data_IF_911947000541
#
_entry.id   IF_911947000541
#
_cell.length_a   1.000
_cell.length_b   1.000
_cell.length_c   1.000
_cell.angle_alpha   90.00
_cell.angle_beta   90.00
_cell.angle_gamma   90.00
#
_symmetry.space_group_name_H-M   'P 1'
#
loop_
_entity.id
_entity.type
_entity.pdbx_description
1 polymer ?
#
# COMPACT_ATOMS: atom_id res chain seq x y z
N UNK A 1 21.65 14.51 15.84
CA UNK A 1 21.53 12.98 14.52
C UNK A 1 20.66 12.16 15.55
N UNK A 2 19.68 11.86 14.61
CA UNK A 2 18.50 10.69 15.54
C UNK A 2 19.42 9.03 15.03
N UNK A 3 19.24 8.53 16.18
CA UNK A 3 19.66 6.56 15.52
C UNK A 3 18.90 6.14 14.67
N UNK A 4 17.51 6.05 14.32
CA UNK A 4 16.55 5.23 13.25
C UNK A 4 15.85 6.79 13.20
N UNK A 5 15.34 7.04 11.91
CA UNK A 5 13.76 7.82 11.64
C UNK A 5 13.49 6.69 10.22
N UNK A 6 12.14 6.81 10.61
CA UNK A 6 11.15 5.71 10.15
C UNK A 6 9.92 6.88 9.32
N UNK A 7 9.87 6.69 8.21
CA UNK A 7 9.26 7.59 6.97
C UNK A 7 8.26 6.92 6.89
N UNK A 8 7.06 7.47 7.52
CA UNK A 8 5.48 6.71 7.70
C UNK A 8 4.86 5.68 8.76
N UNK A 9 4.25 6.45 9.35
CA UNK A 9 3.32 6.02 10.45
C UNK A 9 2.56 5.08 10.50
N UNK A 10 2.09 3.92 9.45
CA UNK A 10 1.39 3.09 9.15
C UNK A 10 1.64 1.43 9.62
N UNK A 11 0.67 0.81 9.08
CA UNK A 11 1.46 -0.33 9.64
C UNK A 11 2.92 -1.55 9.66
N UNK A 12 3.84 -0.80 8.72
CA UNK A 12 5.15 -1.11 8.25
C UNK A 12 5.76 -0.11 9.19
N UNK A 13 5.42 1.15 9.53
CA UNK A 13 6.91 1.60 10.65
C UNK A 13 6.29 1.53 11.70
N UNK A 14 5.35 1.08 12.04
CA UNK A 14 4.60 0.75 13.51
C UNK A 14 5.27 -0.62 13.65
N UNK A 15 5.11 -1.41 13.13
CA UNK A 15 6.09 -2.32 13.34
C UNK A 15 7.60 -2.40 13.63
N UNK A 16 8.08 -1.43 12.50
CA UNK A 16 9.21 -1.40 12.24
C UNK A 16 9.77 -0.91 13.81
N UNK A 17 8.97 0.06 13.88
CA UNK A 17 9.52 1.36 15.03
C UNK A 17 8.79 0.22 16.35
N UNK A 18 8.49 -0.79 17.24
CA UNK A 18 8.27 -1.33 18.07
C UNK A 18 9.34 -2.33 18.38
N UNK A 19 9.71 -2.77 17.06
CA UNK A 19 10.71 -4.17 17.10
C UNK A 19 12.37 -3.38 17.28
N UNK A 20 12.62 -2.50 16.81
CA UNK A 20 13.76 -1.76 17.07
C UNK A 20 14.04 -1.20 18.34
N UNK A 21 12.82 -0.89 18.93
CA UNK A 21 12.96 -0.48 20.01
C UNK A 21 13.02 -1.65 21.36
N UNK A 22 12.65 -2.35 20.84
CA UNK A 22 12.88 -4.06 21.68
C UNK A 22 13.87 -4.61 21.50
N UNK A 23 15.13 -4.22 20.32
CA UNK A 23 16.41 -4.80 20.04
C UNK A 23 16.65 -3.73 20.80
N UNK A 24 17.24 -2.72 21.21
CA UNK A 24 17.77 -1.76 22.20
C UNK A 24 17.77 -0.40 21.88
N UNK A 25 17.26 -0.32 20.54
CA UNK A 25 17.57 1.43 20.34
C UNK A 25 16.49 2.10 21.22
N UNK A 26 17.22 3.40 21.44
CA UNK A 26 15.86 4.31 22.15
C UNK A 26 15.94 5.68 21.58
N UNK A 27 16.55 6.17 20.62
CA UNK A 27 16.14 7.30 19.70
C UNK A 27 15.55 7.15 18.84
N UNK A 28 14.28 6.80 18.78
CA UNK A 28 13.82 6.76 17.44
C UNK A 28 12.69 7.54 16.65
N UNK A 29 12.44 8.00 16.14
CA UNK A 29 11.30 8.83 15.53
C UNK A 29 10.75 8.57 14.13
N UNK A 30 8.87 8.35 14.02
CA UNK A 30 8.52 8.14 13.44
C UNK A 30 8.05 9.73 12.99
N UNK A 31 8.02 9.96 11.36
CA UNK A 31 7.59 11.04 10.90
C UNK A 31 6.40 10.47 10.15
N UNK A 32 5.86 11.00 10.40
CA UNK A 32 4.05 10.96 9.51
C UNK A 32 3.59 12.21 9.23
N UNK A 33 2.72 11.79 7.39
CA UNK A 33 2.52 13.43 6.55
C UNK A 33 1.21 13.45 7.49
N UNK A 34 0.22 12.32 7.81
CA UNK A 34 -1.01 12.59 8.21
C UNK A 34 -1.19 13.21 9.77
N UNK A 35 -2.38 13.46 10.26
CA UNK A 35 -3.07 13.94 11.33
C UNK A 35 -2.76 12.67 12.70
N UNK A 36 -2.71 11.54 12.39
CA UNK A 36 -3.11 9.97 13.24
C UNK A 36 -1.62 9.24 12.48
N UNK A 37 -1.24 8.57 13.93
CA UNK A 37 -1.00 7.01 12.83
C UNK A 37 -2.09 6.38 12.91
N UNK A 38 -1.32 5.47 12.12
CA UNK A 38 -2.54 4.13 11.23
C UNK A 38 -1.92 3.67 9.88
N UNK A 39 -2.10 4.80 9.28
CA UNK A 39 -2.05 5.32 8.15
C UNK A 39 -2.95 4.50 6.98
N UNK A 40 -3.21 3.58 6.20
CA UNK A 40 -4.39 3.27 5.54
C UNK A 40 -4.93 2.38 6.35
N UNK A 41 -4.72 1.99 7.10
CA UNK A 41 -5.47 0.95 8.14
C UNK A 41 -6.84 2.03 8.95
N UNK A 42 -6.56 3.13 9.14
CA UNK A 42 -7.95 3.97 9.77
C UNK A 42 -9.26 4.41 9.05
N UNK A 43 -8.83 3.55 7.23
CA UNK A 43 -10.23 3.59 6.68
C UNK A 43 -10.42 2.69 6.36
N UNK A 44 -9.99 1.70 6.86
CA UNK A 44 -10.76 -0.14 7.12
C UNK A 44 -11.35 -0.64 7.69
N UNK A 45 -12.01 -0.19 7.47
CA UNK A 45 -13.57 -0.24 9.17
C UNK A 45 -14.29 -1.75 8.73
N UNK A 46 -13.43 -2.37 7.60
CA UNK A 46 -13.39 -3.98 7.84
C UNK A 46 -13.35 -4.63 8.80
N UNK A 47 -13.41 -6.09 8.77
CA UNK A 47 -13.16 -7.18 9.34
C UNK A 47 -11.99 -7.84 8.57
N UNK A 48 -11.04 -8.39 8.67
CA UNK A 48 -10.30 -9.27 8.08
C UNK A 48 -8.36 -8.74 8.13
N UNK A 49 -8.08 -8.14 9.22
CA UNK A 49 -6.90 -7.75 9.98
C UNK A 49 -6.75 -8.81 11.26
N UNK A 50 -5.18 -9.19 11.00
CA UNK A 50 -4.59 -9.53 12.91
C UNK A 50 -4.68 -11.30 12.62
N UNK A 51 -5.47 -12.10 11.76
CA UNK A 51 -5.64 -13.22 12.14
C UNK A 51 -4.33 -14.25 12.44
N UNK A 52 -3.36 -13.54 11.47
CA UNK A 52 -1.96 -14.72 11.64
C UNK A 52 -1.20 -14.03 12.79
N UNK A 53 -1.06 -12.56 12.86
CA UNK A 53 -0.80 -12.12 14.08
C UNK A 53 -0.47 -12.13 15.40
N UNK A 54 -2.19 -11.84 15.57
CA UNK A 54 -3.00 -11.46 16.98
C UNK A 54 -3.61 -13.27 17.67
N UNK A 55 -4.21 -13.53 16.17
CA UNK A 55 -4.99 -14.55 16.57
C UNK A 55 -6.59 -14.55 16.59
N UNK A 56 -6.93 -13.50 15.97
CA UNK A 56 -8.14 -12.02 16.52
C UNK A 56 -8.35 -11.62 14.85
N UNK A 57 -9.59 -11.73 14.81
CA UNK A 57 -10.22 -10.86 13.76
C UNK A 57 -10.22 -9.06 13.70
N UNK A 58 -9.71 -8.81 13.19
CA UNK A 58 -9.45 -7.36 13.86
C UNK A 58 -10.05 -6.12 12.58
N UNK A 59 -10.80 -5.38 12.91
CA UNK A 59 -10.62 -4.28 12.03
C UNK A 59 -9.38 -3.46 11.49
N UNK A 60 -9.24 -2.31 10.36
CA UNK A 60 -8.12 -2.24 10.47
C UNK A 60 -7.85 -1.08 11.16
N UNK A 61 -8.26 -0.19 11.89
CA UNK A 61 -8.27 0.92 13.12
C UNK A 61 -7.94 -0.10 14.41
N UNK A 62 -8.60 -1.22 14.93
CA UNK A 62 -8.13 -1.96 15.65
C UNK A 62 -6.83 -2.44 15.77
N UNK A 63 -6.36 -2.96 14.44
CA UNK A 63 -5.40 -3.60 14.31
C UNK A 63 -3.75 -2.17 14.07
N UNK A 64 -4.05 -1.20 13.68
CA UNK A 64 -3.22 -0.46 14.16
C UNK A 64 -3.37 0.40 15.70
N UNK A 65 -4.85 0.09 16.47
CA UNK A 65 -4.68 0.37 17.88
C UNK A 65 -3.63 -0.18 18.57
N UNK A 66 -3.14 -1.66 18.23
CA UNK A 66 -2.59 -2.68 19.16
C UNK A 66 -1.26 -2.10 18.95
N UNK A 67 -0.85 -2.03 17.54
CA UNK A 67 0.71 -1.23 17.51
C UNK A 67 1.28 0.29 18.06
N UNK A 68 -0.15 0.83 18.04
CA UNK A 68 -0.26 2.35 18.48
C UNK A 68 -0.17 2.29 20.54
N UNK A 69 -0.86 1.55 20.71
CA UNK A 69 -1.01 1.09 22.29
C UNK A 69 0.72 0.58 22.84
N UNK A 70 1.31 -0.48 22.02
CA UNK A 70 3.09 -1.01 22.14
C UNK A 70 3.25 0.33 21.82
N UNK A 71 3.68 0.89 21.50
CA UNK A 71 4.34 2.27 20.99
C UNK A 71 4.09 3.17 22.43
N UNK A 72 3.27 3.45 22.89
CA UNK A 72 2.77 4.34 24.40
C UNK A 72 3.61 4.00 25.31
N UNK A 73 4.07 2.90 25.13
CA UNK A 73 4.86 2.32 26.55
C UNK A 73 6.33 2.28 26.29
N UNK A 74 6.42 3.09 25.00
CA UNK A 74 8.04 2.79 24.78
C UNK A 74 8.05 4.61 24.99
N UNK A 75 10.06 4.91 24.26
CA UNK A 75 10.81 6.58 24.21
C UNK A 75 10.47 6.77 22.67
N UNK A 76 10.05 6.40 22.26
CA UNK A 76 9.37 6.85 20.11
C UNK A 76 8.28 7.84 20.21
N UNK A 77 9.93 8.56 19.55
CA UNK A 77 9.13 10.00 19.26
C UNK A 77 8.27 9.76 18.13
N UNK A 78 6.96 10.47 17.98
CA UNK A 78 6.49 10.74 16.73
C UNK A 78 6.01 12.22 16.32
N UNK A 79 6.75 12.47 14.95
CA UNK A 79 6.13 13.88 14.27
C UNK A 79 5.23 13.74 13.54
N UNK A 80 3.76 14.03 13.57
CA UNK A 80 2.58 14.10 13.16
C UNK A 80 2.61 15.07 11.79
N UNK A 81 1.63 15.33 11.03
CA UNK A 81 1.51 16.04 10.17
C UNK A 81 2.53 16.73 9.61
N UNK A 82 3.61 15.65 9.09
CA UNK A 82 4.40 16.02 8.71
C UNK A 82 5.30 15.39 7.44
N UNK A 83 5.39 15.95 6.26
CA UNK A 83 5.83 15.52 4.88
C UNK A 83 7.30 15.44 4.66
N UNK A 84 8.04 14.39 4.61
CA UNK A 84 9.08 14.11 4.08
C UNK A 84 9.52 14.56 2.35
N UNK A 85 10.13 15.29 2.04
CA UNK A 85 10.08 16.15 0.93
C UNK A 85 11.64 15.36 0.32
N UNK A 86 12.72 14.94 0.71
CA UNK A 86 13.94 14.60 0.10
C UNK A 86 13.92 13.04 1.43
N UNK A 87 15.06 11.86 0.88
CA UNK A 87 16.22 11.50 1.49
C UNK A 87 17.33 11.57 0.60
N UNK A 88 18.13 11.87 1.60
CA UNK A 88 19.46 11.97 0.12
C UNK A 88 20.60 10.58 0.96
N UNK A 89 21.59 10.21 0.06
CA UNK A 89 22.41 9.46 0.32
C UNK A 89 23.16 9.51 1.73
N UNK A 90 23.98 10.09 2.07
CA UNK A 90 24.10 10.43 3.19
C UNK A 90 23.63 10.63 4.67
N UNK A 91 22.04 10.68 4.41
CA UNK A 91 20.91 9.96 5.85
C UNK A 91 20.39 11.14 6.14
N UNK A 92 20.21 12.43 5.53
CA UNK A 92 19.45 13.02 5.86
C UNK A 92 18.18 13.22 5.07
N UNK A 93 17.16 13.30 6.22
CA UNK A 93 15.42 13.69 5.50
C UNK A 93 15.21 14.88 5.97
N UNK A 94 15.11 15.36 4.81
CA UNK A 94 14.35 17.17 4.28
C UNK A 94 12.72 16.39 4.58
N UNK A 95 12.16 17.37 5.46
CA UNK A 95 10.94 17.22 5.89
C UNK A 95 10.01 18.76 5.83
N UNK A 96 8.74 18.68 6.03
CA UNK A 96 8.30 20.29 6.59
C UNK A 96 6.64 19.80 6.91
N UNK A 97 6.58 20.57 8.09
CA UNK A 97 5.33 20.47 9.29
C UNK A 97 4.70 22.01 9.21
N UNK A 98 3.60 22.09 9.60
CA UNK A 98 3.04 23.20 9.90
C UNK A 98 3.59 23.83 11.27
N UNK A 99 4.27 23.15 12.04
CA UNK A 99 4.66 23.48 13.45
C UNK A 99 5.70 23.79 13.37
N UNK A 100 6.46 23.28 12.73
CA UNK A 100 8.09 23.40 12.85
C UNK A 100 8.88 24.19 11.39
N UNK A 101 8.17 24.26 10.68
CA UNK A 101 8.27 24.64 9.16
C UNK A 101 10.03 23.33 8.59
N UNK A 102 10.45 23.66 7.60
CA UNK A 102 11.17 23.11 7.21
C UNK A 102 12.42 23.08 8.28
N UNK A 103 12.74 21.25 8.22
CA UNK A 103 13.80 20.88 8.55
C UNK A 103 14.47 19.86 7.76
N UNK A 104 15.73 19.61 8.40
CA UNK A 104 16.73 18.44 7.73
C UNK A 104 17.22 17.57 9.08
N UNK A 105 16.45 16.67 9.02
CA UNK A 105 17.24 15.53 10.42
C UNK A 105 18.37 14.63 9.54
N UNK A 106 19.50 14.33 10.37
CA UNK A 106 20.65 13.79 10.49
C UNK A 106 19.98 11.99 11.07
N UNK A 107 20.19 11.16 10.72
CA UNK A 107 19.77 10.30 10.93
C UNK A 107 20.96 8.97 10.79
N UNK A 108 21.31 7.93 11.68
CA UNK A 108 22.42 7.15 11.18
C UNK A 108 21.81 6.06 10.43
N UNK A 109 20.31 5.63 10.32
CA UNK A 109 19.58 4.41 10.07
C UNK A 109 18.36 5.15 9.75
N UNK A 110 17.74 4.82 8.28
CA UNK A 110 16.30 5.28 7.96
C UNK A 110 15.38 3.80 7.68
N UNK A 111 14.22 4.08 8.05
CA UNK A 111 13.53 3.03 7.64
C UNK A 111 12.42 3.39 6.67
N UNK A 112 12.29 3.43 5.11
CA UNK A 112 11.18 3.41 4.66
C UNK A 112 9.83 2.79 4.64
N UNK A 113 8.50 3.62 4.88
CA UNK A 113 7.30 2.69 5.41
C UNK A 113 6.23 3.12 4.90
N UNK A 114 6.60 3.86 3.42
CA UNK A 114 5.40 4.77 3.08
C UNK A 114 4.57 3.91 2.25
N UNK A 115 4.69 2.67 1.68
CA UNK A 115 3.53 2.48 1.08
C UNK A 115 3.09 2.29 0.28
N UNK A 116 2.18 2.14 -0.30
CA UNK A 116 1.38 2.17 -1.83
C UNK A 116 0.42 3.19 -2.12
N UNK A 117 -0.17 3.55 -3.37
CA UNK A 117 -1.35 4.66 -3.98
C UNK A 117 -1.41 3.43 -4.97
N UNK A 118 -3.05 3.77 -4.76
CA UNK A 118 -3.61 3.31 -5.82
C UNK A 118 -3.23 3.98 -7.20
N UNK A 119 -3.70 3.06 -7.93
CA UNK A 119 -3.52 3.54 -10.00
C UNK A 119 -4.38 4.16 -10.04
N UNK A 120 -4.50 5.58 -10.71
CA UNK A 120 -5.34 6.56 -10.94
C UNK A 120 -6.00 6.26 -12.57
N UNK A 121 -7.40 6.49 -12.79
CA UNK A 121 -7.63 7.09 -14.15
C UNK A 121 -6.69 7.37 -15.22
N UNK A 122 -5.51 8.14 -15.36
CA UNK A 122 -4.80 8.33 -16.13
C UNK A 122 -3.61 6.95 -16.05
N UNK A 123 -3.19 6.10 -15.08
CA UNK A 123 -2.57 5.42 -15.65
C UNK A 123 -2.84 4.38 -16.25
N UNK A 124 -4.27 4.06 -16.31
CA UNK A 124 -4.37 3.06 -16.70
C UNK A 124 -5.10 3.26 -18.45
N UNK A 125 -4.92 4.66 -18.25
CA UNK A 125 -5.92 4.99 -19.89
C UNK A 125 -7.14 5.32 -20.48
N UNK A 126 -8.02 5.45 -19.03
CA UNK A 126 -9.48 4.95 -19.47
C UNK A 126 -9.97 6.58 -20.57
N UNK A 127 -10.04 6.24 -21.36
CA UNK A 127 -10.76 7.44 -22.16
C UNK A 127 -11.93 7.98 -22.11
N UNK A 128 -12.42 9.09 -22.81
CA UNK A 128 -13.97 9.80 -22.14
C UNK A 128 -13.26 11.46 -21.64
N UNK A 129 -14.44 11.83 -21.28
CA UNK A 129 -14.05 13.20 -21.01
C UNK A 129 -13.92 13.51 -19.72
N UNK A 130 -13.73 13.93 -18.65
CA UNK A 130 -12.68 14.33 -17.64
C UNK A 130 -13.61 15.12 -16.18
N UNK A 131 -14.87 14.47 -16.31
CA UNK A 131 -15.57 15.47 -15.06
C UNK A 131 -14.76 14.94 -14.03
N UNK A 132 -15.58 15.61 -12.90
CA UNK A 132 -15.49 15.13 -11.58
C UNK A 132 -16.55 13.77 -11.17
N UNK A 133 -16.45 13.23 -10.35
CA UNK A 133 -17.22 12.28 -9.34
C UNK A 133 -16.14 10.40 -9.88
N UNK A 134 -15.19 10.72 -10.38
CA UNK A 134 -13.98 9.28 -10.99
C UNK A 134 -13.13 9.61 -9.45
N UNK A 135 -12.94 8.69 -8.71
CA UNK A 135 -12.37 8.47 -7.44
C UNK A 135 -11.50 6.85 -7.61
N UNK A 136 -10.26 6.41 -7.19
CA UNK A 136 -10.11 5.83 -6.74
C UNK A 136 -10.94 5.20 -5.46
N UNK A 137 -10.56 3.52 -5.17
CA UNK A 137 -11.77 3.21 -4.51
C UNK A 137 -11.67 3.74 -3.05
N UNK A 138 -10.18 3.60 -3.26
CA UNK A 138 -9.30 3.65 -1.37
C UNK A 138 -9.73 5.18 -0.81
N UNK A 139 -9.31 6.15 -1.82
CA UNK A 139 -9.62 7.57 -1.80
C UNK A 139 -11.48 7.62 -1.42
N UNK A 140 -12.27 7.27 -2.63
CA UNK A 140 -13.78 6.90 -1.43
C UNK A 140 -13.94 6.17 -0.39
N UNK A 141 -13.09 5.09 0.38
CA UNK A 141 -13.48 4.87 1.35
C UNK A 141 -12.55 5.65 2.14
N UNK A 142 -11.92 6.62 2.11
CA UNK A 142 -11.22 7.49 3.20
C UNK A 142 -12.51 8.56 3.35
N UNK A 143 -13.18 9.34 2.07
CA UNK A 143 -14.01 9.83 2.53
C UNK A 143 -15.16 9.77 2.64
N UNK A 144 -15.47 8.29 2.95
CA UNK A 144 -17.16 7.79 3.34
C UNK A 144 -16.71 7.24 4.71
N UNK A 145 -15.74 6.57 4.99
CA UNK A 145 -15.10 6.02 6.51
C UNK A 145 -14.43 7.06 7.28
N UNK A 146 -13.85 7.76 6.69
CA UNK A 146 -13.29 8.96 7.75
C UNK A 146 -13.88 10.10 7.99
N UNK A 147 -14.56 11.23 6.60
CA UNK A 147 -14.61 12.22 6.46
C UNK A 147 -16.16 12.59 6.55
N UNK A 148 -16.69 11.23 6.26
CA UNK A 148 -18.29 11.36 6.31
C UNK A 148 -19.29 11.62 5.21
N UNK A 149 -18.14 11.66 3.64
CA UNK A 149 -18.75 12.42 2.96
C UNK A 149 -19.04 11.54 1.63
N UNK A 150 -20.29 11.43 1.00
CA UNK A 150 -21.00 10.19 0.55
C UNK A 150 -20.52 10.89 -1.08
N UNK A 151 -19.61 10.13 -2.08
CA UNK A 151 -19.00 10.43 -3.20
C UNK A 151 -19.86 10.44 -4.02
N UNK A 152 -21.03 9.95 -4.23
CA UNK A 152 -21.87 9.36 -4.84
C UNK A 152 -23.21 9.31 -4.89
N UNK A 153 -24.18 8.53 -5.78
CA UNK A 153 -25.58 7.67 -5.44
C UNK A 153 -25.77 6.88 -6.39
N UNK A 154 -24.59 7.11 -7.80
CA UNK A 154 -24.90 5.87 -8.63
C UNK A 154 -23.34 5.60 -8.94
N UNK A 155 -23.49 4.43 -8.74
CA UNK A 155 -21.93 4.01 -8.71
C UNK A 155 -21.56 2.59 -9.49
N UNK A 156 -20.95 2.55 -10.36
CA UNK A 156 -19.72 2.08 -11.41
C UNK A 156 -18.79 1.22 -10.61
N UNK A 157 -18.01 0.35 -10.47
CA UNK A 157 -16.83 -0.10 -9.92
C UNK A 157 -16.66 -0.70 -10.79
N UNK A 158 -15.05 -0.09 -11.05
CA UNK A 158 -13.95 -1.13 -12.50
C UNK A 158 -12.90 -1.46 -11.14
N UNK A 159 -12.59 -2.81 -11.27
CA UNK A 159 -12.17 -3.85 -10.96
C UNK A 159 -12.40 -4.44 -9.57
N UNK A 160 -12.64 -5.88 -10.07
CA UNK A 160 -13.27 -6.86 -8.97
C UNK A 160 -12.29 -7.39 -7.85
N UNK A 161 -10.98 -6.69 -7.20
CA UNK A 161 -9.78 -6.47 -6.21
C UNK A 161 -10.39 -6.83 -4.90
N UNK A 162 -10.17 -7.02 -3.83
CA UNK A 162 -11.09 -6.75 -2.62
C UNK A 162 -11.43 -5.71 -1.92
N UNK A 163 -10.79 -4.06 -2.11
CA UNK A 163 -11.54 -3.01 -2.02
C UNK A 163 -12.56 -2.91 -2.63
N UNK A 164 -12.26 -2.80 -3.96
CA UNK A 164 -13.48 -2.83 -5.66
C UNK A 164 -14.24 -3.24 -4.75
N UNK A 165 -14.63 -4.58 -3.76
CA UNK A 165 -15.76 -5.27 -3.57
C UNK A 165 -16.31 -4.91 -2.08
N UNK A 166 -15.19 -4.74 -1.53
CA UNK A 166 -15.42 -4.22 -0.12
C UNK A 166 -16.33 -2.41 -0.33
N UNK A 167 -15.56 -1.74 -1.24
CA UNK A 167 -16.62 -0.43 -1.42
C UNK A 167 -18.28 -0.87 -2.07
N UNK A 168 -18.46 -2.13 -2.83
CA UNK A 168 -19.28 -1.66 -3.44
C UNK A 168 -20.57 -2.41 -2.04
N UNK A 169 -19.98 -3.27 -1.12
CA UNK A 169 -20.93 -3.06 -0.17
C UNK A 169 -21.10 -2.06 0.85
N UNK A 170 -20.09 -1.15 0.80
CA UNK A 170 -19.93 0.04 1.54
C UNK A 170 -21.06 0.69 1.29
N UNK A 171 -20.54 1.18 0.22
CA UNK A 171 -21.17 2.37 -0.59
C UNK A 171 -22.62 2.07 -0.83
N UNK A 172 -23.19 0.62 -0.67
CA UNK A 172 -24.69 0.60 -0.94
C UNK A 172 -25.34 0.44 0.84
N UNK A 173 -24.14 0.10 1.79
CA UNK A 173 -25.05 0.73 3.37
C UNK A 173 -25.09 1.46 3.67
N UNK A 174 -24.66 2.85 2.69
CA UNK A 174 -24.26 4.05 2.77
C UNK A 174 -25.67 4.46 1.89
N UNK A 175 -26.08 3.85 1.30
CA UNK A 175 -27.46 4.46 0.40
C UNK A 175 -27.18 4.57 -0.79
N UNK A 176 -26.22 4.20 -1.72
CA UNK A 176 -25.56 4.62 -2.71
C UNK A 176 -26.54 3.37 -3.68
N UNK A 177 -26.65 3.36 -4.89
CA UNK A 177 -26.63 2.70 -5.41
C UNK A 177 -26.31 2.32 -6.33
N UNK A 178 -25.14 0.52 -5.76
CA UNK A 178 -23.69 0.39 -6.88
C UNK A 178 -24.82 -0.31 -7.71
N UNK A 179 -24.54 -0.10 -9.23
CA UNK A 179 -25.07 -0.48 -10.22
C UNK A 179 -24.42 -2.02 -11.31
N UNK A 180 -22.77 -1.69 -10.98
CA UNK A 180 -22.07 -3.07 -11.20
C UNK A 180 -21.20 -3.19 -10.78
N UNK A 181 -19.73 -3.71 -10.68
CA UNK A 181 -18.71 -4.12 -10.54
C UNK A 181 -18.32 -4.74 -12.06
N UNK A 182 -17.31 -4.43 -12.54
CA UNK A 182 -16.76 -4.35 -13.94
C UNK A 182 -14.79 -4.88 -13.55
N UNK A 183 -14.76 -5.95 -14.11
CA UNK A 183 -13.20 -6.69 -14.17
C UNK A 183 -12.96 -7.10 -15.49
N UNK A 184 -11.81 -6.88 -15.93
CA UNK A 184 -11.19 -7.43 -17.50
C UNK A 184 -10.26 -8.23 -17.34
N UNK A 185 -10.60 -9.21 -16.14
CA UNK A 185 -9.91 -10.08 -16.12
C UNK A 185 -11.38 -11.07 -16.29
N UNK A 186 -10.91 -12.69 -16.80
CA UNK A 186 -12.01 -13.50 -17.14
C UNK A 186 -12.34 -14.28 -15.46
N UNK A 187 -11.67 -13.68 -14.82
CA UNK A 187 -11.99 -13.83 -13.25
C UNK A 187 -12.09 -12.88 -12.19
N UNK A 188 -12.55 -13.21 -11.27
CA UNK A 188 -12.57 -12.17 -10.22
C UNK A 188 -11.10 -12.11 -9.28
N UNK A 189 -10.17 -10.84 -9.30
CA UNK A 189 -9.13 -11.11 -8.44
C UNK A 189 -9.23 -11.28 -6.97
N UNK A 190 -10.89 -10.86 -6.58
CA UNK A 190 -10.40 -10.77 -4.82
C UNK A 190 -11.12 -12.21 -4.63
N UNK A 191 -10.78 -12.36 -2.66
CA UNK A 191 -11.50 -13.28 -2.20
C UNK A 191 -13.06 -13.62 -2.42
N UNK A 192 -13.20 -14.86 -2.76
CA UNK A 192 -15.09 -15.71 -2.54
C UNK A 192 -15.62 -14.84 -1.60
N UNK A 193 -15.28 -14.65 -0.37
CA UNK A 193 -16.22 -14.47 1.01
C UNK A 193 -16.69 -13.30 0.26
N UNK A 194 -15.43 -12.28 -0.04
CA UNK A 194 -15.94 -10.88 -0.57
C UNK A 194 -16.48 -10.65 -1.59
N UNK A 195 -16.52 -11.71 -2.39
CA UNK A 195 -17.42 -11.85 -3.64
C UNK A 195 -19.28 -12.11 -3.12
N UNK A 196 -19.22 -12.99 -2.37
CA UNK A 196 -20.72 -13.53 -1.68
C UNK A 196 -21.07 -12.41 -0.95
N UNK A 197 -20.26 -11.95 0.20
CA UNK A 197 -20.49 -10.76 0.98
C UNK A 197 -20.85 -9.18 0.90
N UNK A 198 -19.68 -9.12 -0.36
CA UNK A 198 -20.31 -7.67 -1.09
C UNK A 198 -20.55 -7.64 -2.21
N UNK A 199 -20.88 -8.67 -3.11
CA UNK A 199 -21.80 -8.44 -4.45
C UNK A 199 -23.60 -9.44 -4.13
N UNK A 200 -22.69 -10.67 -3.81
CA UNK A 200 -24.07 -11.87 -4.51
C UNK A 200 -25.43 -11.03 -3.00
N UNK A 201 -25.14 -10.96 -2.34
CA UNK A 201 -25.83 -10.57 -1.13
C UNK A 201 -26.46 -9.54 -1.18
N UNK A 202 -25.94 -8.54 -1.93
CA UNK A 202 -26.74 -7.15 -2.35
C UNK A 202 -27.00 -6.95 -4.12
N UNK A 203 -26.85 -8.26 -4.48
CA UNK A 203 -27.26 -8.47 -6.04
C UNK A 203 -26.77 -7.25 -7.06
N UNK A 204 -25.05 -7.20 -6.55
CA UNK A 204 -24.79 -6.06 -7.66
C UNK A 204 -24.27 -7.57 -8.59
N UNK A 205 -24.01 -7.20 -9.98
CA UNK A 205 -24.11 -7.97 -10.93
C UNK A 205 -22.02 -7.31 -10.92
N UNK A 206 -21.48 -8.58 -11.80
CA UNK A 206 -19.91 -8.75 -11.61
C UNK A 206 -19.73 -9.22 -13.28
N UNK A 207 -19.30 -8.13 -14.17
CA UNK A 207 -19.35 -8.31 -15.42
C UNK A 207 -17.39 -8.42 -15.82
N UNK A 208 -17.48 -9.60 -16.16
CA UNK A 208 -15.75 -10.46 -15.97
C UNK A 208 -15.73 -10.19 -17.53
N UNK A 209 -14.05 -10.17 -17.82
CA UNK A 209 -13.84 -9.92 -19.60
C UNK A 209 -14.30 -8.48 -19.89
N UNK A 210 -14.62 -7.71 -18.98
CA UNK A 210 -15.72 -6.30 -19.48
C UNK A 210 -14.40 -4.84 -18.79
N UNK A 211 -14.42 -3.64 -19.79
CA UNK A 211 -13.76 -2.69 -18.99
C UNK A 211 -14.36 -1.47 -19.87
N UNK A 212 -14.25 -0.33 -18.57
CA UNK A 212 -14.89 1.26 -19.40
C UNK A 212 -14.35 1.55 -20.57
N UNK A 213 -14.88 1.81 -21.30
CA UNK A 213 -14.15 2.57 -23.03
C UNK A 213 -14.69 3.38 -23.11
N UNK A 214 -15.75 3.98 -22.60
CA UNK A 214 -15.91 5.59 -22.21
C UNK A 214 -16.31 6.12 -21.10
N UNK A 215 -16.16 7.35 -20.69
CA UNK A 215 -16.44 8.24 -19.88
C UNK A 215 -16.85 9.50 -20.28
N UNK A 216 -18.59 9.76 -19.66
CA UNK A 216 -19.08 10.75 -20.54
C UNK A 216 -19.66 11.61 -19.39
N UNK A 217 -19.44 13.21 -19.32
CA UNK A 217 -20.36 13.88 -18.41
C UNK A 217 -19.45 15.67 -18.88
N UNK A 218 -20.28 16.24 -18.06
CA UNK A 218 -19.42 17.92 -18.44
C UNK A 218 -18.75 18.10 -16.91
N UNK A 219 -19.52 18.15 -15.89
CA UNK A 219 -19.01 19.13 -14.68
C UNK A 219 -18.73 18.06 -13.34
N UNK A 220 -19.91 16.68 -14.24
CA UNK A 220 -19.72 15.31 -12.99
C UNK A 220 -20.24 14.33 -13.86
N UNK A 221 -19.43 13.13 -13.64
CA UNK A 221 -20.23 11.85 -14.45
C UNK A 221 -21.47 11.69 -14.72
N UNK A 222 -21.88 11.68 -15.68
CA UNK A 222 -23.21 11.29 -16.09
C UNK A 222 -23.57 9.84 -16.71
N UNK A 223 -22.65 9.34 -17.60
CA UNK A 223 -22.25 7.94 -17.87
C UNK A 223 -21.43 7.19 -17.95
N UNK A 224 -21.12 5.91 -18.19
CA UNK A 224 -20.10 5.37 -18.35
C UNK A 224 -20.82 4.12 -19.21
N UNK A 225 -19.47 4.10 -20.10
CA UNK A 225 -19.95 2.90 -21.61
C UNK A 225 -18.84 1.92 -21.22
N UNK A 226 -19.30 0.65 -20.79
CA UNK A 226 -18.54 -0.70 -20.66
C UNK A 226 -18.77 -1.39 -21.96
N UNK A 227 -17.65 -2.19 -22.43
CA UNK A 227 -17.73 -3.42 -23.48
C UNK A 227 -16.93 -4.28 -22.67
N UNK A 228 -17.49 -5.34 -23.37
CA UNK A 228 -16.48 -7.16 -23.09
C UNK A 228 -15.04 -6.15 -24.10
N UNK A 229 -14.06 -7.49 -23.37
CA UNK A 229 -12.52 -7.55 -23.73
C UNK A 229 -12.53 -8.78 -24.20
N UNK A 230 -12.07 -8.72 -26.00
CA UNK A 230 -11.71 -10.14 -26.57
C UNK A 230 -10.23 -10.94 -25.79
N UNK A 231 -10.01 -12.21 -26.25
CA UNK A 231 -8.61 -12.45 -25.56
C UNK A 231 -7.28 -11.83 -26.12
N UNK A 232 -7.52 -10.74 -27.25
CA UNK A 232 -6.39 -9.63 -27.63
C UNK A 232 -6.26 -8.03 -26.71
N UNK A 233 -7.19 -7.74 -25.65
CA UNK A 233 -7.48 -6.80 -24.42
C UNK A 233 -7.89 -6.04 -25.35
N UNK A 234 -8.85 -6.17 -26.18
CA UNK A 234 -9.11 -4.93 -26.96
C UNK A 234 -10.68 -4.96 -26.69
N UNK A 235 -11.32 -3.92 -26.50
CA UNK A 235 -13.05 -4.13 -26.48
C UNK A 235 -13.46 -4.52 -28.05
N UNK A 236 -14.73 -5.45 -27.71
CA UNK A 236 -15.16 -5.81 -28.46
C UNK A 236 -16.10 -5.17 -29.51
N UNK A 237 -16.33 -4.63 -30.26
CA UNK A 237 -17.60 -3.95 -31.08
C UNK A 237 -18.66 -4.53 -31.18
N UNK A 238 -19.90 -3.29 -30.62
CA UNK A 238 -21.34 -4.10 -30.62
C UNK A 238 -21.80 -4.61 -29.19
N UNK A 239 -21.04 -4.61 -28.28
CA UNK A 239 -20.64 -5.21 -26.82
C UNK A 239 -20.92 -4.11 -26.10
N UNK A 240 -21.44 -2.79 -26.83
CA UNK A 240 -21.03 -1.85 -25.33
C UNK A 240 -22.53 -1.68 -24.69
N UNK A 241 -22.56 -1.74 -23.60
CA UNK A 241 -23.15 -1.72 -22.39
C UNK A 241 -23.45 0.11 -21.47
N UNK A 242 -24.19 0.61 -21.89
CA UNK A 242 -24.52 2.00 -20.56
C UNK A 242 -24.66 1.80 -19.52
N UNK A 243 -24.44 3.04 -18.47
CA UNK A 243 -24.14 2.80 -18.05
C UNK A 243 -24.98 4.46 -16.88
N UNK A 244 -25.70 4.77 -16.58
CA UNK A 244 -26.24 5.91 -15.79
C UNK A 244 -25.57 5.92 -14.60
N UNK A 245 -24.67 7.03 -14.19
CA UNK A 245 -23.81 6.95 -13.38
C UNK A 245 -23.52 8.52 -13.18
N UNK A 246 -23.28 8.51 -11.42
CA UNK A 246 -22.70 9.89 -11.24
C UNK A 246 -20.89 9.71 -10.26
N UNK A 247 -21.29 8.51 -10.46
CA UNK A 247 -19.93 8.01 -9.64
C UNK A 247 -19.30 7.04 -10.25
N UNK A 248 -17.98 6.97 -10.38
CA UNK A 248 -16.65 5.47 -10.79
C UNK A 248 -15.90 5.23 -9.93
N UNK A 249 -15.35 4.16 -9.22
CA UNK A 249 -14.34 3.86 -8.47
C UNK A 249 -13.75 3.00 -9.20
N UNK A 250 -12.23 3.44 -8.90
CA UNK A 250 -11.30 2.22 -9.79
C UNK A 250 -10.87 1.79 -8.32
N UNK A 251 -10.54 0.48 -8.84
CA UNK A 251 -9.60 -0.43 -8.05
C UNK A 251 -8.66 -1.31 -9.06
N UNK A 252 -8.05 -1.07 -9.44
CA UNK A 252 -7.39 -1.18 -10.47
C UNK A 252 -6.03 -1.51 -10.16
N UNK A 253 -5.41 -1.73 -8.95
CA UNK A 253 -4.40 -2.29 -9.01
C UNK A 253 -3.24 -1.23 -7.67
N UNK A 254 -2.41 -0.99 -7.65
CA UNK A 254 -2.03 -0.73 -6.24
C UNK A 254 -0.39 -0.25 -7.03
N UNK A 255 0.77 0.77 -6.78
CA UNK A 255 1.82 1.14 -6.83
C UNK A 255 2.61 1.61 -5.98
N UNK A 256 3.95 0.62 -5.58
CA UNK A 256 4.61 1.13 -4.49
C UNK A 256 4.86 2.60 -4.36
N UNK A 257 5.03 3.25 -3.39
CA UNK A 257 5.59 5.20 -3.43
C UNK A 257 6.92 4.69 -2.93
N UNK A 258 7.41 5.27 -4.13
CA UNK A 258 8.69 5.51 -4.67
C UNK A 258 9.66 6.22 -4.99
N UNK A 259 9.08 7.90 -4.64
CA UNK A 259 9.49 8.98 -5.48
C UNK A 259 10.70 9.54 -4.31
N UNK A 260 10.77 9.19 -2.70
CA UNK A 260 11.87 9.77 -2.13
C UNK A 260 12.73 8.28 -2.56
N UNK A 261 12.57 6.86 -2.64
CA UNK A 261 13.49 5.67 -2.74
C UNK A 261 14.12 6.14 -4.13
N UNK A 262 14.07 6.49 -5.12
CA UNK A 262 14.30 6.80 -6.51
C UNK A 262 15.19 8.20 -6.42
N UNK A 263 14.72 9.14 -5.42
CA UNK A 263 15.39 10.43 -5.45
C UNK A 263 16.72 10.22 -4.69
N UNK A 264 16.79 9.31 -3.83
CA UNK A 264 17.87 8.92 -3.07
C UNK A 264 18.80 7.91 -3.84
N UNK A 265 18.37 7.51 -5.14
CA UNK A 265 19.40 6.90 -5.90
C UNK A 265 19.21 5.42 -5.56
N UNK A 266 18.44 4.61 -4.82
CA UNK A 266 18.21 3.58 -4.19
C UNK A 266 17.94 2.49 -5.80
N UNK A 267 18.44 1.53 -5.84
CA UNK A 267 18.33 0.49 -7.18
C UNK A 267 16.66 0.08 -6.59
N UNK A 268 16.44 0.17 -8.03
CA UNK A 268 14.83 -0.38 -7.94
C UNK A 268 14.38 -1.66 -8.24
N UNK A 269 13.64 -2.36 -8.44
CA UNK A 269 13.29 -3.57 -8.71
C UNK A 269 12.03 -3.53 -10.16
N UNK A 270 12.72 -3.56 -10.79
CA UNK A 270 11.59 -3.38 -11.89
C UNK A 270 10.04 -4.53 -11.98
N UNK A 271 10.36 -5.51 -11.36
CA UNK A 271 9.40 -6.29 -11.57
C UNK A 271 8.33 -5.50 -9.97
N UNK A 272 8.34 -5.45 -8.98
CA UNK A 272 8.18 -4.93 -7.70
C UNK A 272 7.98 -3.77 -7.99
N UNK A 273 8.40 -3.32 -8.26
CA UNK A 273 8.12 -1.58 -8.49
C UNK A 273 8.75 -1.01 -7.09
N UNK A 274 9.73 -1.45 -6.23
CA UNK A 274 9.99 -1.37 -5.24
C UNK A 274 11.23 -1.38 -5.33
N UNK A 275 12.39 -1.23 -3.88
CA UNK A 275 13.39 -1.42 -3.96
C UNK A 275 14.08 -2.30 -4.19
N UNK A 276 15.29 -2.78 -4.72
CA UNK A 276 16.08 -3.71 -4.40
C UNK A 276 16.55 -3.56 -3.03
N UNK A 277 16.26 -5.03 -1.86
CA UNK A 277 16.72 -5.53 -1.04
C UNK A 277 17.19 -6.62 -0.59
N UNK A 278 18.37 -6.59 0.44
CA UNK A 278 19.14 -7.40 0.77
C UNK A 278 18.38 -8.76 1.86
N UNK A 279 18.96 -9.79 2.14
CA UNK A 279 17.99 -10.56 3.61
C UNK A 279 16.86 -10.09 4.61
N UNK A 280 18.12 -8.87 5.01
CA UNK A 280 17.31 -8.09 6.16
C UNK A 280 16.68 -6.64 5.86
N UNK A 281 16.07 -6.75 4.75
CA UNK A 281 15.22 -5.37 4.10
C UNK A 281 16.85 -3.81 4.02
N UNK A 282 17.97 -4.39 3.91
CA UNK A 282 18.76 -3.23 3.36
C UNK A 282 18.57 -2.86 2.43
N UNK A 283 18.33 -1.45 1.92
CA UNK A 283 18.72 -1.10 0.54
C UNK A 283 19.83 -0.81 -0.43
N UNK A 284 20.81 -1.40 -1.39
CA UNK A 284 21.15 -0.84 -1.68
C UNK A 284 22.41 0.59 -1.26
N UNK A 285 21.69 1.49 -0.32
CA UNK A 285 22.20 2.06 0.49
C UNK A 285 22.52 2.12 1.78
N UNK A 286 23.81 1.92 2.45
CA UNK A 286 23.87 1.09 3.99
C UNK A 286 23.29 1.61 4.87
N UNK A 287 22.63 0.90 5.59
CA UNK A 287 21.84 1.83 6.75
C UNK A 287 20.46 2.47 6.37
N UNK A 288 20.13 2.09 4.96
CA UNK A 288 18.50 2.26 4.76
C UNK A 288 17.77 1.51 4.23
N UNK A 289 16.62 1.04 5.36
CA UNK A 289 15.63 -0.10 5.07
C UNK A 289 14.74 0.00 4.28
N UNK A 290 14.01 -0.91 3.72
CA UNK A 290 12.50 -0.55 3.42
C UNK A 290 11.95 -1.73 3.36
N UNK A 291 10.30 -1.35 4.03
CA UNK A 291 9.11 -2.37 4.14
C UNK A 291 7.83 -2.58 4.25
N UNK A 292 7.39 -3.59 3.99
CA UNK A 292 6.21 -3.22 3.45
C UNK A 292 5.79 -3.37 1.87
N UNK A 293 4.49 -2.33 1.79
CA UNK A 293 4.11 -2.19 0.19
C UNK A 293 4.76 -0.95 -0.26
N UNK A 294 5.63 -0.25 0.19
CA UNK A 294 6.58 0.34 -0.30
C UNK A 294 8.07 -0.70 -1.49
N UNK A 295 7.91 -2.15 -1.11
CA UNK A 295 9.18 -3.05 -1.37
C UNK A 295 8.35 -3.41 -2.42
N UNK A 296 7.28 -4.32 -1.99
CA UNK A 296 6.31 -4.98 -2.63
C UNK A 296 4.63 -5.25 -1.88
N UNK A 297 3.40 -5.42 -2.86
CA UNK A 297 2.32 -5.09 -2.01
C UNK A 297 2.09 -6.17 -2.07
N UNK A 298 1.79 -6.44 -0.20
CA UNK A 298 1.31 -7.67 0.59
C UNK A 298 -0.34 -7.97 0.24
N UNK A 299 -1.19 -8.66 0.38
CA UNK A 299 -2.01 -9.41 0.37
C UNK A 299 -2.29 -9.27 1.91
N UNK A 300 -2.00 -9.29 2.69
CA UNK A 300 -2.37 -9.28 3.80
C UNK A 300 -1.20 -8.34 4.91
N UNK A 301 -2.04 -7.14 5.97
CA UNK A 301 -0.92 -6.57 6.89
C UNK A 301 -0.42 -7.26 7.83
N UNK A 302 -0.71 -8.79 8.05
CA UNK A 302 0.16 -9.68 8.96
C UNK A 302 1.70 -9.63 9.04
N UNK A 303 1.30 -10.40 7.43
CA UNK A 303 2.92 -10.35 6.55
C UNK A 303 3.82 -8.87 6.29
N UNK A 304 3.24 -7.55 6.25
CA UNK A 304 3.70 -6.11 6.08
C UNK A 304 4.57 -5.94 7.60
N UNK A 305 3.43 -6.27 8.52
CA UNK A 305 4.47 -6.59 9.83
C UNK A 305 5.18 -6.96 10.20
N UNK A 306 5.06 -8.49 9.88
CA UNK A 306 6.91 -9.27 9.77
C UNK A 306 7.56 -8.88 8.85
N UNK A 307 7.52 -8.10 7.99
CA UNK A 307 8.43 -7.49 7.00
C UNK A 307 8.86 -7.13 7.58
N UNK A 308 8.26 -5.88 8.52
CA UNK A 308 8.73 -4.78 8.72
C UNK A 308 9.70 -4.81 10.29
N UNK A 309 8.95 -5.85 11.00
CA UNK A 309 9.72 -6.14 11.70
C UNK A 309 10.95 -6.67 11.87
N UNK A 310 11.42 -7.34 10.69
CA UNK A 310 13.02 -7.65 10.27
C UNK A 310 13.44 -6.49 10.06
N UNK A 311 13.02 -5.41 9.06
CA UNK A 311 13.86 -4.11 9.12
C UNK A 311 13.87 -3.31 10.00
N UNK A 312 13.38 -2.80 11.44
CA UNK A 312 13.45 -3.01 12.58
C UNK A 312 14.32 -3.36 13.26
N UNK A 313 14.44 -4.74 13.45
CA UNK A 313 15.76 -5.67 13.71
C UNK A 313 17.40 -5.00 13.47
N UNK A 314 17.15 -4.96 12.24
CA UNK A 314 18.57 -4.67 10.86
C UNK A 314 18.89 -3.60 11.41
N UNK A 315 17.57 -2.71 11.13
CA UNK A 315 18.17 -0.93 11.42
C UNK A 315 18.57 -0.96 12.65
N UNK A 316 18.55 -1.45 13.89
CA UNK A 316 18.95 -1.55 14.99
C UNK A 316 20.21 -1.88 15.19
N UNK A 317 20.57 -3.46 14.65
CA UNK A 317 21.59 -3.91 14.85
C UNK A 317 22.54 -3.00 13.80
N UNK A 318 22.36 -1.96 12.67
CA UNK A 318 23.33 -1.33 12.04
C UNK A 318 23.98 -0.31 12.86
N UNK A 319 22.69 0.21 13.46
CA UNK A 319 23.07 1.69 14.51
C UNK A 319 24.52 1.18 15.59
N UNK A 320 23.70 0.28 16.08
CA UNK A 320 24.73 -0.37 17.35
C UNK A 320 26.15 -1.07 16.36
N UNK A 321 25.83 -2.09 15.84
CA UNK A 321 27.17 -2.69 15.21
C UNK A 321 28.08 -2.22 14.40
N UNK A 322 27.10 -1.58 13.89
CA UNK A 322 27.79 -0.96 11.98
C UNK A 322 27.24 -1.85 11.11
N UNK A 323 27.77 -1.82 9.43
CA UNK A 323 27.00 -2.17 8.26
C UNK A 323 27.80 -4.02 7.96
N UNK A 324 26.71 -4.77 7.92
CA UNK A 324 27.48 -5.92 7.78
C UNK A 324 28.59 -5.98 6.74
N UNK A 325 29.27 -7.26 7.57
CA UNK A 325 30.20 -7.22 6.46
C UNK A 325 30.63 -7.90 5.16
N UNK A 326 31.46 -6.81 4.37
CA UNK A 326 31.10 -7.63 2.69
C UNK A 326 31.99 -8.69 2.64
N UNK A 327 30.96 -9.40 2.11
CA UNK A 327 31.28 -10.93 1.11
C UNK A 327 30.62 -11.54 0.35
N UNK A 328 30.09 -12.53 0.59
CA UNK A 328 29.79 -13.13 -0.98
C UNK A 328 28.05 -12.40 -1.08
N UNK A 329 27.67 -12.34 -2.18
CA UNK A 329 26.82 -11.69 -2.05
C UNK A 329 25.84 -12.71 -3.13
N UNK A 330 24.57 -13.72 -2.79
CA UNK A 330 23.79 -14.31 -3.92
C UNK A 330 22.82 -13.13 -4.68
N UNK A 331 22.42 -13.91 -5.68
CA UNK A 331 21.55 -13.16 -6.34
C UNK A 331 20.27 -14.14 -6.44
N UNK A 332 18.93 -13.50 -5.87
CA UNK A 332 17.88 -14.47 -6.51
C UNK A 332 16.86 -14.00 -7.44
N UNK A 333 16.52 -14.83 -8.20
CA UNK A 333 15.93 -14.72 -9.11
C UNK A 333 14.66 -15.61 -9.36
N UNK A 334 13.88 -15.28 -9.68
CA UNK A 334 12.45 -15.83 -9.91
C UNK A 334 12.55 -17.11 -10.90
N UNK A 335 12.28 -18.26 -10.89
CA UNK A 335 12.34 -18.87 -11.79
C UNK A 335 11.06 -19.11 -12.37
N UNK A 336 10.54 -19.93 -13.57
CA UNK A 336 9.36 -20.17 -14.71
C UNK A 336 8.22 -19.92 -13.83
N UNK A 337 7.01 -19.28 -14.23
CA UNK A 337 5.82 -19.40 -13.59
C UNK A 337 5.86 -18.21 -12.53
N UNK A 338 6.94 -17.64 -11.66
CA UNK A 338 7.51 -16.86 -10.69
C UNK A 338 7.61 -15.09 -11.21
N UNK A 339 6.58 -14.45 -10.62
CA UNK A 339 6.41 -12.97 -11.03
C UNK A 339 7.85 -12.34 -10.34
N UNK A 340 7.73 -12.65 -9.14
CA UNK A 340 9.17 -11.89 -8.54
C UNK A 340 9.79 -13.17 -7.23
N UNK A 341 10.65 -12.15 -6.98
CA UNK A 341 11.14 -13.27 -5.31
C UNK A 341 11.91 -12.17 -4.53
N UNK A 342 11.55 -12.01 -3.81
CA UNK A 342 12.03 -10.95 -2.04
C UNK A 342 12.81 -11.88 -1.31
N UNK A 343 14.02 -11.69 -1.16
CA UNK A 343 14.96 -10.54 -1.23
C UNK A 343 15.31 -10.93 -2.18
N UNK A 344 16.14 -9.63 -3.27
CA UNK A 344 16.66 -9.94 -4.41
C UNK A 344 18.18 -10.45 -4.41
N UNK A 345 18.35 -10.01 -3.23
CA UNK A 345 19.75 -10.28 -2.95
C UNK A 345 19.80 -10.80 -1.43
N UNK A 346 21.02 -11.92 -1.09
CA UNK A 346 21.18 -12.23 0.21
C UNK A 346 23.09 -11.94 0.14
N UNK A 347 23.00 -11.72 1.35
CA UNK A 347 24.51 -11.63 1.75
C UNK A 347 25.03 -12.85 2.22
N UNK A 348 25.87 -13.74 2.52
CA UNK A 348 26.12 -15.04 2.83
C UNK A 348 26.23 -14.83 4.44
N UNK A 349 27.15 -13.89 4.96
CA UNK A 349 27.58 -13.24 5.93
C UNK A 349 26.75 -12.82 6.73
N UNK A 350 26.09 -12.45 5.88
CA UNK A 350 24.54 -11.50 7.13
C UNK A 350 23.28 -12.89 7.62
N UNK A 351 23.44 -13.90 6.96
CA UNK A 351 22.55 -14.95 7.67
C UNK A 351 22.81 -15.75 8.82
N UNK A 352 22.36 -15.65 10.11
CA UNK A 352 23.05 -16.27 11.20
C UNK A 352 22.38 -18.20 10.90
N UNK A 353 21.15 -18.21 10.22
CA UNK A 353 20.65 -19.49 10.26
C UNK A 353 19.74 -19.56 9.02
N UNK A 354 19.14 -19.04 8.60
CA UNK A 354 18.10 -18.89 7.35
C UNK A 354 17.98 -17.64 6.91
N UNK A 355 17.28 -17.67 5.74
CA UNK A 355 16.69 -16.58 5.80
C UNK A 355 15.18 -16.85 4.71
N UNK A 356 14.34 -16.14 4.74
CA UNK A 356 13.11 -16.18 3.82
C UNK A 356 13.12 -15.61 2.68
N UNK A 357 12.71 -16.39 2.14
CA UNK A 357 12.10 -15.81 0.77
C UNK A 357 10.74 -16.02 0.48
N UNK A 358 10.38 -15.31 -0.06
CA UNK A 358 9.08 -14.78 -0.59
C UNK A 358 9.02 -14.85 -1.89
N UNK A 359 7.49 -14.99 -2.58
CA UNK A 359 7.74 -14.81 -4.03
C UNK A 359 6.30 -14.67 -4.57
N UNK A 360 5.87 -14.22 -5.59
CA UNK A 360 4.58 -13.99 -6.01
C UNK A 360 4.41 -15.34 -7.52
N UNK A 361 3.56 -15.52 -7.56
CA UNK A 361 2.81 -16.54 -8.76
C UNK A 361 2.25 -15.52 -9.71
#
# INVERSE_FOLDING_TARGET
>A
MVDLVIIGGGPAGLAAACKAWESGLRDILILERDKELGGILNQCIHNGFGLHRFGEQLTGPEYAGRFIDMLKNTGVKVQLDTMVLEVTPDKKVHCVSKTEGYQIIEAKSIVLGMGCRERTRGAIGTPGTRPAGVYTAGAAQRYVNMEGYMVGKRVLILGSGDIGLIMARRMTLEGAKVLACVEVMPYSGGLTRNIVQCLNDFNIPLYLSHTIVDIQGKERVEKAIVAEIGPDRKPIPGTEMEFDVDTILLSVGLIPENELTKQAGIEMDPRTKGAVVYENMETSIPGVFACGNVVQVHDLVDFVSGESELAGVAAAKYVQNGPVQEGRVLAVKPGKDLGYTLPQRIRVEGVEKSTNVSFRV
#
